data_IF_453839803503
#
_entry.id   IF_453839803503
#
_cell.length_a   1.000
_cell.length_b   1.000
_cell.length_c   1.000
_cell.angle_alpha   90.00
_cell.angle_beta   90.00
_cell.angle_gamma   90.00
#
_symmetry.space_group_name_H-M   'P 1'
#
loop_
_entity.id
_entity.type
_entity.pdbx_description
1 polymer ?
#
# COMPACT_ATOMS: atom_id res chain seq x y z
N UNK A 1 5.66 33.10 28.38
CA UNK A 1 7.19 33.73 27.78
C UNK A 1 7.14 33.97 26.59
N UNK A 2 6.32 34.67 25.82
CA UNK A 2 5.89 34.46 24.47
C UNK A 2 7.43 34.96 23.68
N UNK A 3 7.81 33.78 22.79
CA UNK A 3 9.03 34.07 21.97
C UNK A 3 8.27 33.63 20.58
N UNK A 4 7.86 34.77 19.84
CA UNK A 4 7.59 35.23 18.75
C UNK A 4 8.94 34.78 17.52
N UNK A 5 8.58 33.93 16.87
CA UNK A 5 9.53 34.04 15.73
C UNK A 5 9.18 34.30 14.51
N UNK A 6 10.00 34.74 13.83
CA UNK A 6 9.26 36.06 12.62
C UNK A 6 9.53 34.82 11.66
N UNK A 7 8.35 35.49 10.58
CA UNK A 7 8.98 35.52 8.83
C UNK A 7 10.19 35.59 8.37
N UNK A 8 10.51 34.52 7.15
CA UNK A 8 11.08 34.98 6.08
C UNK A 8 10.48 34.42 5.29
N UNK A 9 10.28 34.77 3.90
CA UNK A 9 10.66 35.45 3.04
C UNK A 9 9.54 36.16 2.31
N UNK A 10 9.21 37.61 2.01
CA UNK A 10 8.25 38.32 0.72
C UNK A 10 8.59 37.26 -0.86
N UNK A 11 8.01 37.49 -1.93
CA UNK A 11 8.42 37.02 -3.21
C UNK A 11 8.96 38.13 -4.27
N UNK A 12 9.97 37.54 -4.36
CA UNK A 12 10.45 38.69 -5.58
C UNK A 12 9.57 38.20 -7.04
N UNK A 13 9.18 39.11 -7.14
CA UNK A 13 8.86 39.76 -8.88
C UNK A 13 9.65 39.27 -9.80
N UNK A 14 10.06 37.85 -10.39
CA UNK A 14 10.56 37.49 -11.70
C UNK A 14 9.83 38.69 -12.45
N UNK A 15 10.22 39.48 -13.77
CA UNK A 15 10.03 39.78 -14.83
C UNK A 15 10.23 38.24 -15.58
N UNK A 16 9.43 38.23 -16.06
CA UNK A 16 9.14 37.16 -17.53
C UNK A 16 10.40 37.65 -18.71
N UNK A 17 11.89 37.16 -19.20
CA UNK A 17 12.60 37.39 -19.86
C UNK A 17 11.83 36.94 -21.34
N UNK A 18 12.05 37.35 -22.34
CA UNK A 18 11.40 37.20 -23.48
C UNK A 18 12.31 35.56 -24.68
N UNK A 19 10.85 35.22 -25.42
CA UNK A 19 11.75 34.03 -25.94
C UNK A 19 11.82 33.77 -26.47
N UNK A 20 13.27 33.13 -26.81
CA UNK A 20 14.47 32.91 -27.78
C UNK A 20 14.27 32.30 -28.96
N UNK A 21 14.47 32.76 -30.52
CA UNK A 21 14.15 32.74 -31.58
C UNK A 21 13.84 31.13 -31.42
N UNK A 22 12.73 31.02 -32.36
CA UNK A 22 12.61 29.65 -33.23
C UNK A 22 13.35 29.03 -33.92
N UNK A 23 14.50 27.93 -33.06
CA UNK A 23 15.22 27.04 -33.97
C UNK A 23 14.23 26.49 -35.30
N UNK A 24 14.61 26.18 -36.50
CA UNK A 24 14.01 25.81 -37.61
C UNK A 24 14.13 24.29 -37.10
N UNK A 25 12.96 23.69 -37.77
CA UNK A 25 12.47 21.80 -37.76
C UNK A 25 13.75 21.05 -38.53
N UNK A 26 14.48 20.41 -37.39
CA UNK A 26 15.04 18.91 -38.38
C UNK A 26 13.98 18.06 -38.37
N UNK A 27 13.36 17.82 -39.22
CA UNK A 27 12.46 16.48 -40.04
C UNK A 27 12.85 15.24 -39.29
N UNK A 28 11.82 15.06 -38.71
CA UNK A 28 11.92 13.78 -37.65
C UNK A 28 10.74 12.62 -38.98
N UNK A 29 11.82 11.51 -39.12
CA UNK A 29 11.18 10.81 -40.32
C UNK A 29 9.95 10.38 -39.50
N UNK A 30 9.13 10.24 -40.62
CA UNK A 30 7.65 9.59 -39.98
C UNK A 30 7.44 8.04 -40.19
N UNK A 31 7.55 7.80 -39.58
CA UNK A 31 7.29 6.23 -39.87
C UNK A 31 6.14 6.04 -39.89
N UNK A 32 5.22 5.86 -40.87
CA UNK A 32 4.32 5.24 -41.43
C UNK A 32 3.95 3.71 -41.72
N UNK A 33 2.96 3.14 -40.56
CA UNK A 33 2.99 1.60 -40.42
C UNK A 33 1.72 1.72 -41.78
N UNK A 34 2.65 1.41 -42.49
CA UNK A 34 1.92 0.76 -44.02
C UNK A 34 1.40 -0.72 -43.20
N UNK A 35 0.05 -1.08 -43.26
CA UNK A 35 -0.07 -2.58 -43.06
C UNK A 35 -1.87 -2.56 -42.72
N UNK A 36 -2.41 -3.18 -43.34
CA UNK A 36 -3.95 -3.23 -42.96
C UNK A 36 -3.95 -3.88 -41.94
N UNK A 37 -4.06 -3.83 -40.54
CA UNK A 37 -4.43 -4.27 -39.34
C UNK A 37 -6.15 -3.66 -39.76
N UNK A 38 -6.51 -4.65 -39.82
CA UNK A 38 -7.94 -4.56 -39.25
C UNK A 38 -8.12 -4.50 -38.18
N UNK A 39 -9.04 -3.44 -38.07
CA UNK A 39 -9.77 -3.37 -36.47
C UNK A 39 -10.23 -4.70 -35.94
N UNK A 40 -9.83 -4.92 -34.84
CA UNK A 40 -10.45 -6.24 -34.03
C UNK A 40 -11.66 -5.96 -33.88
N UNK A 41 -12.92 -5.99 -34.75
CA UNK A 41 -14.08 -6.56 -34.43
C UNK A 41 -14.15 -7.22 -32.86
N UNK A 42 -14.52 -7.05 -31.87
CA UNK A 42 -15.42 -7.36 -30.87
C UNK A 42 -13.94 -8.18 -30.04
N UNK A 43 -13.42 -7.87 -29.35
CA UNK A 43 -12.50 -8.67 -28.66
C UNK A 43 -13.28 -7.90 -27.13
N UNK A 44 -13.96 -8.46 -26.29
CA UNK A 44 -14.16 -8.46 -24.89
C UNK A 44 -12.89 -8.13 -24.42
N UNK A 45 -13.03 -7.15 -23.54
CA UNK A 45 -11.76 -6.72 -22.34
C UNK A 45 -11.97 -8.31 -22.26
N UNK A 46 -10.47 -8.78 -21.30
CA UNK A 46 -10.11 -9.89 -20.55
C UNK A 46 -9.71 -9.21 -19.23
N UNK A 47 -10.61 -9.46 -18.07
CA UNK A 47 -10.25 -8.91 -16.89
C UNK A 47 -10.28 -10.72 -16.28
N UNK A 48 -8.80 -10.55 -15.48
CA UNK A 48 -8.78 -11.83 -14.64
C UNK A 48 -8.54 -11.36 -13.04
N UNK A 49 -8.98 -11.76 -12.41
CA UNK A 49 -8.73 -11.63 -10.97
C UNK A 49 -7.69 -12.71 -10.41
N UNK A 50 -6.77 -12.23 -9.78
CA UNK A 50 -5.86 -12.84 -8.78
C UNK A 50 -5.35 -12.73 -7.76
N UNK A 51 -5.47 -13.68 -7.11
CA UNK A 51 -5.78 -13.90 -5.20
C UNK A 51 -4.56 -15.24 -5.13
N UNK A 52 -3.57 -14.12 -4.16
CA UNK A 52 -2.87 -15.43 -3.32
C UNK A 52 -3.43 -15.02 -1.56
N UNK A 53 -4.47 -16.16 -0.98
CA UNK A 53 -5.17 -15.91 0.48
C UNK A 53 -3.60 -15.84 1.16
N UNK A 54 -3.95 -14.29 2.08
CA UNK A 54 -3.24 -14.20 3.27
C UNK A 54 -3.11 -14.66 4.52
N UNK A 55 -1.85 -14.78 5.05
CA UNK A 55 -1.46 -15.73 6.37
C UNK A 55 -1.87 -16.78 6.31
N UNK A 56 -1.99 -17.72 4.77
CA UNK A 56 -1.75 -19.81 4.94
C UNK A 56 -0.92 -20.13 4.34
N UNK A 57 0.08 -19.51 4.28
CA UNK A 57 1.57 -20.10 3.56
C UNK A 57 1.89 -20.68 2.30
N UNK A 58 0.93 -19.66 1.25
CA UNK A 58 0.86 -20.34 0.03
C UNK A 58 2.12 -20.74 -0.79
N UNK A 59 2.17 -21.39 -1.64
CA UNK A 59 3.25 -21.80 -2.46
C UNK A 59 3.72 -21.06 -3.13
N UNK A 60 3.20 -19.98 -3.68
CA UNK A 60 3.59 -18.66 -4.10
C UNK A 60 2.55 -17.78 -3.66
N UNK A 61 3.23 -17.02 -3.45
CA UNK A 61 2.93 -15.42 -2.62
C UNK A 61 2.36 -15.62 -1.33
N UNK A 62 2.78 -16.52 -0.50
CA UNK A 62 3.16 -17.13 0.73
C UNK A 62 4.10 -16.03 1.60
N UNK A 63 5.15 -15.30 0.89
CA UNK A 63 6.14 -14.62 1.40
C UNK A 63 6.14 -12.99 0.74
N UNK A 64 6.69 -11.94 1.16
CA UNK A 64 6.81 -10.46 0.82
C UNK A 64 7.54 -10.22 -0.62
N UNK A 65 6.41 -10.68 -1.50
CA UNK A 65 6.38 -9.92 -3.17
C UNK A 65 6.76 -11.33 -3.97
N UNK A 66 7.09 -12.54 -3.48
CA UNK A 66 7.14 -13.95 -4.12
C UNK A 66 5.73 -14.36 -5.22
N UNK A 67 4.91 -13.68 -5.06
CA UNK A 67 3.52 -13.09 -6.31
C UNK A 67 3.69 -11.97 -7.43
N UNK A 68 4.28 -11.37 -7.05
CA UNK A 68 4.33 -10.35 -7.98
C UNK A 68 5.03 -10.50 -9.29
N UNK A 69 6.26 -11.92 -9.63
CA UNK A 69 6.24 -12.28 -10.88
C UNK A 69 5.30 -12.50 -11.92
N UNK A 70 4.29 -13.44 -11.04
CA UNK A 70 3.06 -14.35 -11.71
C UNK A 70 1.78 -13.14 -11.97
N UNK A 71 1.85 -12.08 -11.26
CA UNK A 71 0.87 -10.73 -11.23
C UNK A 71 1.40 -10.05 -12.68
N UNK A 72 2.41 -10.17 -12.66
CA UNK A 72 3.22 -9.58 -14.58
C UNK A 72 3.16 -10.80 -15.52
N UNK A 73 2.94 -11.68 -15.38
CA UNK A 73 3.02 -12.75 -16.12
C UNK A 73 1.41 -12.91 -16.53
N UNK A 74 0.27 -12.70 -15.25
CA UNK A 74 -0.76 -12.40 -15.76
C UNK A 74 -1.28 -10.57 -16.35
N UNK A 75 -0.85 -9.92 -16.16
CA UNK A 75 -0.84 -8.58 -16.54
C UNK A 75 -0.42 -8.23 -18.26
N UNK A 76 0.64 -9.22 -18.38
CA UNK A 76 1.04 -9.43 -19.80
C UNK A 76 -0.26 -9.83 -21.16
N UNK A 77 -0.88 -10.73 -20.37
CA UNK A 77 -2.10 -11.19 -21.52
C UNK A 77 -3.37 -10.80 -20.43
N UNK A 78 -4.13 -10.34 -19.83
CA UNK A 78 -5.12 -9.96 -19.51
C UNK A 78 -5.29 -8.50 -20.13
N UNK A 79 -6.31 -7.82 -20.45
CA UNK A 79 -6.40 -6.24 -20.55
C UNK A 79 -6.54 -5.63 -18.93
N UNK A 80 -7.02 -6.14 -18.28
CA UNK A 80 -7.02 -5.83 -17.04
C UNK A 80 -6.74 -7.08 -15.60
N UNK A 81 -6.03 -6.66 -15.02
CA UNK A 81 -5.61 -7.75 -13.46
C UNK A 81 -6.63 -7.12 -12.37
N UNK A 82 -7.15 -7.60 -11.53
CA UNK A 82 -7.80 -7.39 -10.31
C UNK A 82 -6.92 -8.20 -9.60
N UNK A 83 -6.72 -7.68 -8.45
CA UNK A 83 -5.70 -8.20 -7.40
C UNK A 83 -5.71 -7.47 -6.28
N UNK A 84 -5.28 -7.76 -5.03
CA UNK A 84 -4.88 -7.33 -3.85
C UNK A 84 -3.61 -6.85 -3.58
N UNK A 85 -3.36 -5.74 -2.38
CA UNK A 85 -2.09 -5.36 -2.24
C UNK A 85 -1.03 -6.36 -2.08
N UNK A 86 -1.64 -7.55 -1.45
CA UNK A 86 -0.04 -8.44 -0.71
C UNK A 86 0.50 -9.16 -1.76
N UNK A 87 -0.30 -9.26 -2.83
CA UNK A 87 0.35 -9.79 -3.75
C UNK A 87 1.40 -8.95 -4.77
N UNK A 88 1.11 -8.01 -4.54
CA UNK A 88 1.98 -7.03 -5.56
C UNK A 88 3.11 -5.85 -5.14
N UNK A 89 2.77 -5.97 -3.38
CA UNK A 89 4.03 -5.55 -2.41
C UNK A 89 4.86 -6.33 -2.32
N UNK A 90 6.48 -6.25 -2.58
CA UNK A 90 7.54 -6.85 -1.97
C UNK A 90 7.75 -5.87 -0.20
N UNK A 91 7.35 -5.58 0.67
CA UNK A 91 7.41 -4.53 1.45
C UNK A 91 7.73 -3.20 0.35
N UNK A 92 8.93 -2.64 0.35
CA UNK A 92 9.04 -1.70 -0.38
C UNK A 92 9.54 -2.10 -1.80
N UNK A 93 9.61 -3.22 -1.85
CA UNK A 93 10.14 -3.37 -3.89
C UNK A 93 8.65 -3.31 -4.42
N UNK A 94 7.85 -2.47 -5.21
CA UNK A 94 6.99 -2.20 -6.00
C UNK A 94 7.19 -1.84 -7.60
N UNK A 95 6.42 -3.07 -8.38
CA UNK A 95 6.16 -2.92 -9.85
C UNK A 95 5.19 -1.94 -10.60
N UNK A 96 4.81 -1.01 -10.86
CA UNK A 96 3.86 -0.26 -11.43
C UNK A 96 3.35 -0.88 -12.45
N UNK A 97 2.38 -1.41 -12.66
CA UNK A 97 1.43 -2.24 -13.53
C UNK A 97 0.29 -1.28 -13.83
N UNK A 98 0.03 -0.76 -15.24
CA UNK A 98 -1.09 0.02 -15.66
C UNK A 98 -2.31 -0.35 -15.96
N UNK A 99 -2.69 -1.39 -15.96
CA UNK A 99 -3.51 -2.40 -16.35
C UNK A 99 -4.22 -3.40 -15.06
N UNK A 100 -3.56 -2.69 -13.98
CA UNK A 100 -3.84 -3.58 -12.44
C UNK A 100 -4.75 -2.69 -11.68
N UNK A 101 -5.97 -3.49 -11.30
CA UNK A 101 -6.55 -2.84 -10.03
C UNK A 101 -6.64 -3.35 -8.51
N UNK A 102 -6.03 -2.62 -7.58
CA UNK A 102 -5.34 -2.64 -6.06
C UNK A 102 -7.49 -2.56 -5.54
N UNK A 103 -7.70 -4.12 -5.04
CA UNK A 103 -8.52 -4.11 -4.34
C UNK A 103 -8.36 -4.69 -2.66
N UNK A 104 -8.82 -4.38 -1.95
CA UNK A 104 -9.15 -5.00 -0.61
C UNK A 104 -9.67 -6.40 -0.47
N UNK A 105 -9.49 -7.32 0.20
CA UNK A 105 -9.92 -8.56 0.02
C UNK A 105 -11.24 -8.24 0.47
N UNK A 106 -11.63 -7.82 1.59
CA UNK A 106 -13.44 -7.51 1.65
C UNK A 106 -14.05 -6.82 0.52
N UNK A 107 -13.80 -5.88 -0.47
CA UNK A 107 -13.93 -5.31 -1.22
C UNK A 107 -14.28 -6.35 -2.58
N UNK A 108 -12.96 -7.10 -3.01
CA UNK A 108 -12.97 -8.15 -3.92
C UNK A 108 -13.86 -9.16 -3.62
N UNK A 109 -14.39 -9.76 -2.41
CA UNK A 109 -15.62 -10.76 -1.89
C UNK A 109 -16.44 -10.14 -2.53
N UNK A 110 -17.38 -8.58 -2.02
CA UNK A 110 -18.24 -8.19 -2.62
C UNK A 110 -18.72 -7.81 -4.14
N UNK A 111 -17.09 -7.22 -4.94
CA UNK A 111 -17.04 -7.52 -5.93
C UNK A 111 -17.27 -8.78 -6.81
N UNK A 112 -16.83 -10.07 -6.21
CA UNK A 112 -17.41 -11.40 -7.11
C UNK A 112 -18.51 -11.71 -6.78
N UNK A 113 -18.89 -11.09 -5.79
CA UNK A 113 -20.60 -11.25 -5.44
C UNK A 113 -21.60 -10.62 -6.32
N UNK A 114 -20.88 -10.02 -6.90
CA UNK A 114 -21.80 -9.10 -7.52
C UNK A 114 -22.86 -8.25 -7.29
N UNK A 115 -22.29 -7.62 -5.78
CA UNK A 115 -22.60 -6.22 -5.15
C UNK A 115 -21.89 -5.53 -4.66
N UNK A 116 -20.69 -5.11 -5.52
CA UNK A 116 -20.40 -3.97 -5.44
C UNK A 116 -19.30 -3.83 -7.09
N UNK A 117 -19.35 -2.66 -7.39
CA UNK A 117 -18.59 -2.38 -9.03
C UNK A 117 -17.40 -1.75 -8.27
N UNK A 118 -16.57 -2.08 -8.91
CA UNK A 118 -15.01 -1.12 -9.05
C UNK A 118 -15.17 -0.07 -10.20
N UNK A 119 -14.38 0.97 -9.45
CA UNK A 119 -14.21 1.97 -10.26
C UNK A 119 -13.01 2.39 -10.52
N UNK A 120 -12.27 2.33 -11.28
CA UNK A 120 -10.90 2.93 -11.49
C UNK A 120 -10.53 4.63 -11.62
N UNK A 121 -9.69 5.01 -10.51
CA UNK A 121 -9.53 6.36 -10.36
C UNK A 121 -8.04 6.21 -10.85
N UNK A 122 -7.98 7.86 -11.37
CA UNK A 122 -6.64 7.99 -11.49
C UNK A 122 -5.47 8.34 -9.93
N UNK A 123 -6.13 8.80 -9.15
CA UNK A 123 -5.55 9.14 -8.00
C UNK A 123 -6.27 9.19 -7.04
N UNK A 124 -5.95 8.59 -5.58
CA UNK A 124 -6.96 8.50 -4.35
C UNK A 124 -6.28 9.82 -3.34
N UNK A 125 -7.48 10.57 -2.66
CA UNK A 125 -6.91 11.51 -1.72
C UNK A 125 -6.88 10.30 -0.23
N UNK A 126 -5.89 10.58 -0.22
CA UNK A 126 -5.17 9.60 1.29
C UNK A 126 -5.37 9.91 2.68
N UNK A 127 -6.12 9.87 3.59
CA UNK A 127 -5.89 10.13 4.93
C UNK A 127 -5.25 9.10 5.60
N UNK A 128 -4.48 9.05 6.54
CA UNK A 128 -3.43 8.81 7.49
C UNK A 128 -3.46 8.84 8.40
N UNK A 129 -4.09 7.39 9.19
CA UNK A 129 -3.97 7.21 10.59
C UNK A 129 -3.17 6.44 11.32
N UNK A 130 -2.73 7.04 12.55
CA UNK A 130 -1.66 6.64 13.36
C UNK A 130 -1.86 6.36 14.38
N UNK A 131 -1.56 5.34 14.79
CA UNK A 131 -1.93 4.47 16.40
C UNK A 131 -0.97 5.23 17.24
N UNK A 132 -1.82 5.75 17.92
CA UNK A 132 -1.52 6.24 19.55
C UNK A 132 -0.67 5.23 20.29
N UNK A 133 -0.62 3.87 20.17
CA UNK A 133 0.58 2.93 20.72
C UNK A 133 2.05 3.05 20.07
N UNK A 134 2.02 4.42 19.03
CA UNK A 134 3.48 4.47 18.50
C UNK A 134 4.33 5.07 19.65
N UNK A 135 5.48 4.63 19.30
CA UNK A 135 6.54 5.39 20.28
C UNK A 135 6.94 6.74 19.19
N UNK A 136 7.27 7.62 19.57
CA UNK A 136 7.33 9.10 19.05
C UNK A 136 8.19 9.00 18.15
N UNK A 137 9.48 8.59 18.04
CA UNK A 137 10.53 8.51 17.10
C UNK A 137 9.79 7.42 15.95
N UNK A 138 9.45 6.38 15.88
CA UNK A 138 8.75 5.67 15.07
C UNK A 138 7.97 6.34 14.34
N UNK A 139 7.05 6.83 15.08
CA UNK A 139 5.76 7.98 14.80
C UNK A 139 6.26 9.09 13.83
N UNK A 140 7.34 9.19 14.23
CA UNK A 140 7.82 10.23 13.39
C UNK A 140 8.42 9.73 11.98
N UNK A 141 9.49 8.85 12.14
CA UNK A 141 9.85 8.11 11.03
C UNK A 141 8.34 7.73 9.66
N UNK A 142 7.23 7.32 9.84
CA UNK A 142 6.40 7.35 9.42
C UNK A 142 5.49 8.39 8.86
N UNK A 143 5.96 9.77 9.37
CA UNK A 143 5.62 11.03 9.44
C UNK A 143 6.36 11.66 8.05
N UNK A 144 8.00 10.71 8.27
CA UNK A 144 8.73 10.90 7.29
C UNK A 144 8.85 10.44 6.00
N UNK A 145 8.46 9.26 5.89
CA UNK A 145 7.47 8.14 5.11
C UNK A 145 6.34 8.84 4.03
N UNK A 146 5.57 9.47 5.12
CA UNK A 146 4.33 9.95 3.79
C UNK A 146 4.52 11.47 3.52
N UNK A 147 5.86 12.49 4.03
CA UNK A 147 6.02 13.59 3.55
C UNK A 147 6.79 13.46 1.84
N UNK A 148 7.76 12.06 2.32
CA UNK A 148 8.74 11.51 1.03
C UNK A 148 7.54 10.99 -0.10
N UNK A 149 6.38 10.73 -0.10
CA UNK A 149 5.52 9.94 -0.89
C UNK A 149 4.88 10.91 -1.49
N UNK A 150 4.49 12.21 -0.28
CA UNK A 150 4.29 13.29 -1.47
C UNK A 150 5.11 14.13 -1.92
N UNK A 151 6.59 14.66 -1.55
CA UNK A 151 7.70 14.89 -2.24
C UNK A 151 7.96 14.40 -3.55
N UNK A 152 8.33 13.40 -3.67
CA UNK A 152 9.04 11.75 -5.01
C UNK A 152 7.48 11.47 -5.61
N UNK A 153 6.48 11.12 -4.72
CA UNK A 153 6.08 10.47 -5.51
C UNK A 153 4.80 10.82 -6.27
N UNK A 154 4.55 12.17 -5.46
CA UNK A 154 3.21 13.13 -5.58
C UNK A 154 2.01 12.54 -5.00
N UNK A 155 2.15 11.92 -3.96
CA UNK A 155 0.46 11.49 -3.86
C UNK A 155 -0.43 12.07 -2.67
N UNK A 156 -1.20 12.53 -2.84
CA UNK A 156 -1.72 13.29 -2.19
C UNK A 156 -2.42 12.52 -0.79
N UNK A 157 -1.33 12.49 0.14
CA UNK A 157 -1.86 12.38 1.45
C UNK A 157 -2.03 13.42 2.22
N UNK A 158 -3.41 13.72 2.68
CA UNK A 158 -3.82 15.25 2.79
C UNK A 158 -3.79 15.72 4.07
N UNK A 159 -3.99 15.02 5.24
CA UNK A 159 -3.84 14.95 6.09
C UNK A 159 -3.97 13.45 7.47
N UNK A 160 -3.14 13.80 8.48
CA UNK A 160 -3.36 12.52 9.82
C UNK A 160 -3.92 12.64 10.52
N UNK A 161 -4.05 11.55 11.76
CA UNK A 161 -4.86 11.71 12.78
C UNK A 161 -4.16 10.58 13.40
N UNK A 162 -4.08 10.58 14.55
CA UNK A 162 -3.72 9.63 15.70
C UNK A 162 -4.68 9.24 16.55
N UNK A 163 -5.01 8.05 16.59
CA UNK A 163 -5.81 7.07 17.57
C UNK A 163 -6.39 7.77 18.60
N UNK A 164 -6.82 8.05 19.43
CA UNK A 164 -7.31 8.61 20.72
C UNK A 164 -6.99 7.52 22.01
N UNK A 165 -6.73 6.55 21.66
CA UNK A 165 -6.41 5.08 22.52
C UNK A 165 -5.73 4.14 21.55
N UNK A 166 -4.35 3.85 22.36
CA UNK A 166 -3.73 2.46 21.58
C UNK A 166 -4.80 1.56 21.04
N UNK A 167 -4.09 1.37 19.87
CA UNK A 167 -5.38 0.05 19.12
C UNK A 167 -4.96 -1.07 19.94
N UNK A 168 -3.56 -1.66 20.83
CA UNK A 168 -3.65 -3.01 21.49
C UNK A 168 -3.46 -4.16 20.54
N UNK A 169 -2.38 -4.04 19.36
CA UNK A 169 -2.59 -5.37 18.26
C UNK A 169 -2.18 -6.80 19.32
N UNK A 170 -2.44 -7.72 19.11
CA UNK A 170 -2.11 -8.83 19.20
C UNK A 170 -2.35 -10.22 18.27
N UNK A 171 -1.48 -10.43 18.35
CA UNK A 171 -1.15 -11.59 16.89
C UNK A 171 -0.78 -13.24 17.01
N UNK A 172 -1.15 -14.07 16.76
CA UNK A 172 -0.71 -15.30 17.16
C UNK A 172 -1.05 -16.42 16.06
N UNK A 173 -0.70 -17.43 15.76
CA UNK A 173 -0.65 -18.81 14.86
C UNK A 173 -2.21 -19.35 15.74
N UNK A 174 -2.78 -19.70 15.07
CA UNK A 174 -3.85 -20.87 14.88
C UNK A 174 -3.38 -22.28 14.48
N UNK A 175 -3.11 -23.35 15.22
CA UNK A 175 -2.39 -24.42 14.89
C UNK A 175 -3.96 -25.25 14.16
N UNK A 176 -4.95 -24.67 14.50
CA UNK A 176 -6.78 -25.42 14.30
C UNK A 176 -6.67 -25.12 12.31
N UNK A 177 -6.19 -24.08 12.36
CA UNK A 177 -6.86 -24.10 10.81
C UNK A 177 -5.25 -23.50 9.95
N UNK A 178 -4.36 -23.39 10.50
CA UNK A 178 -3.03 -23.37 10.01
C UNK A 178 -2.23 -21.44 9.87
N UNK A 179 -3.10 -20.78 10.08
CA UNK A 179 -3.16 -19.32 9.50
C UNK A 179 -2.76 -18.73 10.68
N UNK A 180 -2.18 -17.62 10.35
CA UNK A 180 -2.14 -15.99 11.25
C UNK A 180 -3.10 -15.56 11.71
N UNK A 181 -3.64 -14.78 12.72
CA UNK A 181 -4.49 -14.31 12.94
C UNK A 181 -4.30 -13.16 14.41
N UNK A 182 -5.49 -12.35 14.72
CA UNK A 182 -5.32 -11.99 16.10
C UNK A 182 -6.27 -11.07 16.70
N UNK A 183 -6.40 -9.84 17.22
CA UNK A 183 -7.08 -9.28 17.65
C UNK A 183 -7.02 -7.23 17.47
N UNK A 184 -7.60 -6.78 17.24
CA UNK A 184 -7.50 -5.36 17.75
C UNK A 184 -8.12 -4.84 19.03
N UNK A 185 -7.64 -4.45 20.25
CA UNK A 185 -8.42 -4.32 21.05
C UNK A 185 -9.06 -3.63 20.81
N UNK A 186 -8.43 -2.01 20.47
CA UNK A 186 -9.58 -0.85 20.56
C UNK A 186 -9.52 -0.17 19.50
N UNK A 187 -10.44 -1.62 18.65
CA UNK A 187 -11.12 -0.92 17.38
C UNK A 187 -11.94 0.69 17.26
N UNK A 188 -13.04 0.31 18.27
CA UNK A 188 -13.61 1.92 17.73
C UNK A 188 -12.80 3.38 18.28
N UNK A 189 -11.76 3.05 18.87
CA UNK A 189 -10.64 4.32 18.27
C UNK A 189 -10.37 4.71 17.21
N UNK A 190 -9.90 3.44 16.48
CA UNK A 190 -9.33 3.47 15.00
C UNK A 190 -10.51 3.56 13.99
N UNK A 191 -12.38 3.33 14.09
CA UNK A 191 -13.24 3.88 13.31
C UNK A 191 -13.51 5.32 13.63
N UNK A 192 -13.27 5.66 15.05
CA UNK A 192 -13.47 7.23 15.31
C UNK A 192 -12.29 8.08 14.21
N UNK A 193 -10.91 6.99 14.49
CA UNK A 193 -10.11 8.14 13.86
C UNK A 193 -10.18 8.16 12.18
N UNK A 194 -10.89 7.20 11.60
CA UNK A 194 -11.19 6.71 9.99
C UNK A 194 -12.05 7.79 9.89
N UNK A 195 -13.41 7.60 10.63
CA UNK A 195 -14.68 8.53 10.18
C UNK A 195 -14.32 10.43 10.50
N UNK A 196 -13.63 9.99 11.32
CA UNK A 196 -13.38 12.27 11.34
C UNK A 196 -12.31 12.37 10.05
N UNK A 197 -11.03 11.35 9.32
CA UNK A 197 -10.58 12.17 8.15
C UNK A 197 -11.70 11.92 7.10
N UNK A 198 -12.93 10.92 6.54
CA UNK A 198 -13.51 10.76 6.07
C UNK A 198 -14.38 11.94 5.80
N UNK A 199 -15.00 12.38 6.89
CA UNK A 199 -15.95 13.48 7.64
C UNK A 199 -15.55 15.33 7.18
N UNK A 200 -14.13 15.24 7.54
CA UNK A 200 -13.45 16.49 7.71
C UNK A 200 -12.79 16.60 6.44
N UNK A 201 -12.19 15.54 6.05
CA UNK A 201 -11.01 16.19 4.95
C UNK A 201 -11.50 15.49 3.86
N UNK A 202 -12.47 14.71 3.82
CA UNK A 202 -13.20 14.39 1.69
C UNK A 202 -12.72 13.19 1.41
N UNK A 203 -11.57 12.46 2.73
CA UNK A 203 -10.64 11.35 2.04
C UNK A 203 -11.30 10.36 1.19
N UNK A 204 -11.06 9.73 0.19
CA UNK A 204 -11.33 8.49 -0.56
C UNK A 204 -10.50 7.25 -0.86
N UNK A 205 -9.64 7.35 0.33
CA UNK A 205 -8.60 6.30 0.51
C UNK A 205 -7.86 6.80 1.76
N UNK A 206 -7.86 5.31 2.57
CA UNK A 206 -7.24 5.73 4.25
C UNK A 206 -5.53 4.44 4.25
N UNK A 207 -4.98 5.17 4.49
CA UNK A 207 -3.50 4.23 5.34
C UNK A 207 -3.30 4.26 6.64
N UNK A 208 -3.25 2.90 7.28
CA UNK A 208 -3.05 2.98 8.89
C UNK A 208 -2.30 2.55 8.86
N UNK A 209 -1.37 3.12 10.16
CA UNK A 209 -0.13 2.33 10.67
C UNK A 209 -0.13 1.99 12.08
N UNK A 210 -0.30 1.14 12.38
CA UNK A 210 -0.71 0.47 13.83
C UNK A 210 0.70 0.21 14.45
N UNK A 211 0.64 0.32 15.76
CA UNK A 211 1.66 -0.43 16.40
C UNK A 211 1.38 -2.14 16.93
N UNK A 212 2.16 -3.18 16.45
CA UNK A 212 1.83 -4.19 16.19
C UNK A 212 3.01 -4.54 17.50
N UNK A 213 2.86 -6.09 18.43
CA UNK A 213 4.27 -6.63 19.45
C UNK A 213 5.35 -6.32 18.44
N UNK A 214 6.57 -6.44 18.93
CA UNK A 214 7.92 -6.60 18.68
C UNK A 214 7.76 -8.38 18.53
N UNK A 215 8.84 -9.05 17.90
CA UNK A 215 8.57 -10.66 17.70
C UNK A 215 9.48 -10.73 18.70
N UNK A 216 8.45 -12.31 19.12
CA UNK A 216 9.54 -12.72 19.78
C UNK A 216 10.66 -13.47 19.14
N UNK A 217 11.44 -13.50 19.57
CA UNK A 217 12.71 -14.09 18.33
C UNK A 217 12.56 -15.72 18.32
N UNK A 218 12.05 -16.35 19.03
CA UNK A 218 11.61 -17.92 18.54
C UNK A 218 10.28 -18.15 17.62
N UNK A 219 9.90 -17.06 17.63
CA UNK A 219 8.44 -17.20 16.55
C UNK A 219 8.67 -16.29 15.33
N UNK A 220 9.71 -15.26 14.96
CA UNK A 220 9.95 -14.51 13.98
C UNK A 220 10.70 -15.51 12.76
N UNK A 221 11.69 -16.18 13.02
CA UNK A 221 12.82 -17.04 12.48
C UNK A 221 12.24 -18.08 11.37
N UNK A 222 10.75 -18.64 11.94
CA UNK A 222 10.68 -19.47 10.63
C UNK A 222 10.21 -18.49 9.61
N UNK A 223 9.30 -17.93 9.69
CA UNK A 223 8.54 -17.13 8.51
C UNK A 223 10.41 -16.17 7.53
N UNK A 224 11.14 -15.46 8.32
CA UNK A 224 12.32 -15.20 8.16
C UNK A 224 13.21 -15.99 7.25
N UNK A 225 13.30 -17.23 7.66
CA UNK A 225 13.93 -18.67 6.76
C UNK A 225 13.00 -18.99 5.36
N UNK A 226 11.91 -18.73 5.31
CA UNK A 226 11.08 -18.84 3.90
C UNK A 226 9.97 -20.27 4.45
N UNK A 227 10.03 -20.27 5.60
CA UNK A 227 9.11 -21.14 6.37
C UNK A 227 7.88 -20.97 7.22
N UNK A 228 6.70 -21.74 7.34
CA UNK A 228 5.51 -21.13 8.08
C UNK A 228 4.80 -19.48 7.69
N UNK A 229 4.13 -18.87 8.34
CA UNK A 229 3.41 -17.94 8.09
C UNK A 229 3.92 -17.04 8.49
N UNK A 230 3.60 -15.52 7.83
CA UNK A 230 3.20 -13.89 8.61
C UNK A 230 2.56 -13.98 9.65
N UNK A 231 2.92 -13.35 10.87
CA UNK A 231 2.01 -13.48 11.87
C UNK A 231 1.43 -12.07 12.16
N UNK A 232 1.81 -11.10 11.74
CA UNK A 232 1.25 -9.86 11.45
C UNK A 232 0.55 -9.75 10.33
N UNK A 233 0.49 -10.18 9.17
CA UNK A 233 -0.29 -10.36 8.19
C UNK A 233 -1.98 -10.79 8.41
N UNK A 234 -2.40 -11.73 9.52
CA UNK A 234 -3.91 -11.88 9.44
C UNK A 234 -4.43 -10.38 10.32
N UNK A 235 -3.37 -9.38 11.17
CA UNK A 235 -4.28 -8.57 11.78
C UNK A 235 -4.59 -7.52 10.69
N UNK A 236 -3.30 -7.68 9.44
CA UNK A 236 -3.71 -6.43 9.02
C UNK A 236 -4.58 -6.95 8.13
N UNK A 237 -5.06 -7.86 7.87
CA UNK A 237 -6.05 -8.31 6.89
C UNK A 237 -7.32 -7.87 7.55
N UNK A 238 -7.33 -8.32 9.01
CA UNK A 238 -8.48 -7.35 10.26
C UNK A 238 -9.01 -6.02 9.54
N UNK A 239 -7.75 -5.32 10.16
CA UNK A 239 -7.81 -4.32 9.68
C UNK A 239 -8.42 -3.50 8.62
N UNK A 240 -7.77 -4.14 7.92
CA UNK A 240 -8.30 -3.56 6.54
C UNK A 240 -9.67 -3.74 6.00
N UNK A 241 -9.80 -4.81 6.38
CA UNK A 241 -11.64 -5.45 6.79
C UNK A 241 -12.46 -4.74 7.13
N UNK A 242 -12.32 -4.76 8.79
CA UNK A 242 -12.89 -3.62 9.56
C UNK A 242 -13.63 -2.18 8.72
N UNK A 243 -12.68 -1.52 8.32
CA UNK A 243 -12.78 -0.08 7.20
C UNK A 243 -13.37 -0.17 5.99
N UNK A 244 -12.54 -1.04 5.09
CA UNK A 244 -13.66 -1.44 3.86
C UNK A 244 -14.80 -1.74 4.36
N UNK A 245 -15.24 -2.55 5.05
CA UNK A 245 -16.57 -2.84 5.52
C UNK A 245 -17.56 -1.54 6.00
N UNK A 246 -16.91 -0.73 6.62
CA UNK A 246 -17.75 -0.01 7.30
C UNK A 246 -17.86 1.18 6.55
N UNK A 247 -17.15 1.80 5.57
CA UNK A 247 -16.42 2.96 4.95
C UNK A 247 -16.71 3.00 3.30
N UNK A 248 -16.46 1.72 3.65
CA UNK A 248 -16.71 1.37 1.47
C UNK A 248 -15.73 2.36 0.68
N UNK A 249 -14.60 2.55 1.33
CA UNK A 249 -13.41 3.39 0.75
C UNK A 249 -11.70 2.16 0.88
N UNK A 250 -11.27 2.44 -0.07
CA UNK A 250 -9.84 1.23 -0.09
C UNK A 250 -9.29 2.02 1.33
N UNK A 251 -8.69 0.52 1.67
CA UNK A 251 -7.81 0.45 3.36
C UNK A 251 -6.23 -0.13 2.60
N UNK A 252 -5.50 0.45 3.41
CA UNK A 252 -3.86 -0.11 3.52
C UNK A 252 -3.26 0.10 4.70
N UNK A 253 -3.11 -0.79 5.24
CA UNK A 253 -2.09 -1.17 6.59
C UNK A 253 -0.84 -1.24 6.17
N UNK A 254 0.21 -0.61 7.47
CA UNK A 254 1.58 -0.92 8.20
C UNK A 254 1.91 -1.14 8.98
N UNK A 255 2.35 -2.38 9.44
CA UNK A 255 2.94 -2.72 11.01
C UNK A 255 4.17 -1.93 11.58
N UNK A 256 3.82 -0.79 12.67
CA UNK A 256 4.71 -0.13 13.09
C UNK A 256 5.56 -1.24 13.84
N UNK A 257 7.09 -1.78 13.50
CA UNK A 257 7.53 -2.43 14.31
C UNK A 257 9.27 -2.17 14.21
N UNK A 258 9.75 -2.17 15.54
CA UNK A 258 11.06 -1.85 15.75
C UNK A 258 11.63 -2.79 14.60
N UNK A 259 12.96 -2.48 14.13
CA UNK A 259 13.30 -3.23 13.06
C UNK A 259 13.82 -4.58 13.62
N UNK A 260 13.99 -5.70 13.32
CA UNK A 260 14.13 -7.07 13.67
C UNK A 260 15.96 -7.00 13.56
N UNK A 261 16.33 -8.13 14.00
CA UNK A 261 17.93 -8.08 14.37
C UNK A 261 18.33 -8.38 12.70
N UNK A 262 19.58 -8.30 12.61
CA UNK A 262 19.95 -8.59 11.78
C UNK A 262 20.18 -10.29 11.50
N UNK A 263 19.68 -11.06 10.31
CA UNK A 263 19.88 -12.22 10.08
C UNK A 263 20.83 -12.99 8.84
N UNK A 264 21.50 -13.91 8.97
CA UNK A 264 22.42 -14.52 7.87
C UNK A 264 21.74 -15.26 7.07
N UNK A 265 20.56 -16.37 7.74
CA UNK A 265 19.54 -17.14 7.04
C UNK A 265 18.02 -16.67 6.71
N UNK A 266 18.33 -15.38 6.01
CA UNK A 266 17.05 -14.59 5.73
C UNK A 266 16.64 -15.35 3.99
N UNK A 267 15.43 -16.23 3.90
CA UNK A 267 15.20 -16.53 2.59
C UNK A 267 15.59 -15.86 1.65
N UNK A 268 15.36 -15.87 0.44
CA UNK A 268 15.21 -14.93 -0.85
C UNK A 268 13.73 -14.46 -1.28
N UNK A 269 13.13 -14.97 -0.58
CA UNK A 269 11.12 -15.29 -0.64
C UNK A 269 10.67 -13.79 0.36
N UNK A 270 11.98 -13.55 1.22
CA UNK A 270 11.60 -12.97 2.64
C UNK A 270 11.83 -11.77 2.57
N UNK A 271 13.35 -12.19 1.86
CA UNK A 271 14.30 -10.84 2.13
C UNK A 271 13.76 -9.34 1.49
N UNK A 272 12.88 -9.40 0.78
CA UNK A 272 12.45 -7.92 0.70
C UNK A 272 11.93 -7.19 1.67
N UNK A 273 11.61 -7.66 2.85
CA UNK A 273 10.95 -7.13 4.35
C UNK A 273 12.16 -6.47 4.65
N UNK A 274 13.50 -7.01 4.54
CA UNK A 274 14.61 -6.90 5.22
C UNK A 274 15.35 -5.20 4.05
N UNK A 275 14.58 -4.87 3.15
CA UNK A 275 15.24 -3.70 2.36
C UNK A 275 14.53 -2.47 2.79
N UNK A 276 13.05 -2.77 3.82
CA UNK A 276 12.71 -1.33 4.05
C UNK A 276 13.63 -0.86 4.96
N UNK A 277 14.41 -1.60 5.62
CA UNK A 277 15.67 -0.96 6.39
C UNK A 277 17.11 -0.04 5.30
N UNK A 278 17.22 -0.61 4.22
CA UNK A 278 18.30 -0.24 4.04
C UNK A 278 18.25 -0.43 2.03
N UNK A 279 18.40 0.61 1.51
CA UNK A 279 18.53 1.40 0.26
C UNK A 279 17.05 0.90 -0.38
N UNK A 280 16.22 2.56 -1.59
CA UNK A 280 15.61 2.78 -1.79
C UNK A 280 15.65 3.13 -3.29
#
# INVERSE_FOLDING_TARGET
MALRFTRPFLPTRLRPSPPPPRRRSSRAHCLVPSATARAPCFRRPYTSVLVVPTGVGAAIGGFAGDALPVARSLAAVADCVISHPNVLNAAMLYWPMPNTLYVEGYALDRFAEGSWALQPVHQNKVGLVLDSGIEEELRLRHLQVADAARASLGLPVVEYIVTDTPLEIKTWFDPKCGKSTGSVGNSDSLLRAVDALVNRSDVNAVAIVARFPDDDPEDSDCYREGKGVDLLAGVEAIISHLIVKKFKIPSAHAPAVLPPALSPSVSPRSAAEEVSNHFC
#
